data_IF_695720465382
#
_entry.id   IF_695720465382
#
_cell.length_a   1.000
_cell.length_b   1.000
_cell.length_c   1.000
_cell.angle_alpha   90.00
_cell.angle_beta   90.00
_cell.angle_gamma   90.00
#
_symmetry.space_group_name_H-M   'P 1'
#
loop_
_entity.id
_entity.type
_entity.pdbx_description
1 polymer ?
#
# COMPACT_ATOMS: atom_id res chain seq x y z
N UNK A 1 -0.08 -35.47 14.25
CA UNK A 1 0.54 -34.15 14.55
C UNK A 1 0.16 -33.88 12.95
N UNK A 2 -0.52 -32.83 12.64
CA UNK A 2 -0.59 -32.34 11.75
C UNK A 2 0.56 -31.06 11.32
N UNK A 3 1.52 -31.36 9.88
CA UNK A 3 2.50 -30.09 9.95
C UNK A 3 1.73 -29.08 10.05
N UNK A 4 2.95 -28.16 10.60
CA UNK A 4 2.45 -26.74 10.68
C UNK A 4 2.93 -26.33 9.67
N UNK A 5 2.01 -25.66 8.47
CA UNK A 5 1.84 -24.39 7.90
C UNK A 5 1.99 -23.27 7.74
N UNK A 6 3.31 -22.88 7.43
CA UNK A 6 3.76 -21.69 8.07
C UNK A 6 2.81 -20.76 6.35
N UNK A 7 2.05 -19.73 6.67
CA UNK A 7 1.31 -19.34 5.66
C UNK A 7 1.80 -17.72 6.13
N UNK A 8 2.90 -16.79 4.83
CA UNK A 8 3.63 -15.86 4.91
C UNK A 8 2.29 -14.68 4.60
N UNK A 9 1.45 -14.42 6.20
CA UNK A 9 1.18 -13.14 5.94
C UNK A 9 1.20 -12.39 6.93
N UNK A 10 1.56 -10.93 6.16
CA UNK A 10 1.98 -10.22 6.40
C UNK A 10 0.83 -9.08 7.37
N UNK A 11 1.49 -8.41 8.77
CA UNK A 11 1.27 -7.59 9.08
C UNK A 11 0.54 -5.99 8.19
N UNK A 12 -0.84 -6.09 8.37
CA UNK A 12 -0.21 -4.68 7.82
C UNK A 12 -0.73 -3.22 8.95
N UNK A 13 -0.10 -2.25 8.55
CA UNK A 13 -0.15 -1.11 9.18
C UNK A 13 -0.49 0.32 8.58
N UNK A 14 -0.95 0.83 8.74
CA UNK A 14 -1.46 2.16 8.01
C UNK A 14 -1.41 3.20 8.88
N UNK A 15 -0.50 4.47 8.09
CA UNK A 15 -0.39 5.74 8.70
C UNK A 15 -1.65 6.48 8.81
N UNK A 16 -1.81 7.40 9.67
CA UNK A 16 -3.00 8.53 9.65
C UNK A 16 -3.47 9.28 8.19
N UNK A 17 -2.23 9.35 7.59
CA UNK A 17 -2.15 10.50 6.03
C UNK A 17 -2.75 8.89 5.21
N UNK A 18 -2.70 7.91 5.17
CA UNK A 18 -3.19 7.01 4.50
C UNK A 18 -4.71 6.58 4.88
N UNK A 19 -5.19 6.56 6.09
CA UNK A 19 -6.31 6.14 6.48
C UNK A 19 -7.45 7.29 6.24
N UNK A 20 -7.03 8.71 6.35
CA UNK A 20 -7.45 10.29 5.82
C UNK A 20 -7.74 10.30 4.14
N UNK A 21 -6.65 9.71 3.59
CA UNK A 21 -6.85 9.64 1.88
C UNK A 21 -8.03 8.38 1.72
N UNK A 22 -8.23 7.53 1.98
CA UNK A 22 -8.66 6.20 1.54
C UNK A 22 -10.49 6.82 1.93
N UNK A 23 -10.27 7.59 3.07
CA UNK A 23 -11.72 7.78 3.79
C UNK A 23 -12.51 8.89 2.68
N UNK A 24 -11.87 9.89 2.18
CA UNK A 24 -11.77 10.65 1.51
C UNK A 24 -12.42 10.24 -0.29
N UNK A 25 -12.41 8.90 -0.65
CA UNK A 25 -12.73 8.36 -1.97
C UNK A 25 -14.40 8.49 -1.18
N UNK A 26 -14.69 8.64 -2.26
CA UNK A 26 -16.04 8.94 -2.80
C UNK A 26 -17.11 7.99 -3.39
N UNK A 27 -16.30 6.98 -4.32
CA UNK A 27 -16.66 6.35 -5.46
C UNK A 27 -16.64 4.79 -4.79
N UNK A 28 -17.14 4.40 -3.96
CA UNK A 28 -17.73 2.84 -3.27
C UNK A 28 -16.87 1.72 -4.05
N UNK A 29 -16.94 1.90 -5.64
CA UNK A 29 -16.04 1.06 -6.31
C UNK A 29 -14.84 0.88 -6.19
N UNK A 30 -14.29 2.18 -6.51
CA UNK A 30 -13.01 1.90 -6.25
C UNK A 30 -12.13 2.48 -5.26
N UNK A 31 -12.70 2.64 -4.04
CA UNK A 31 -12.93 2.24 -2.52
C UNK A 31 -13.02 0.48 -2.67
N UNK A 32 -13.77 -0.01 -2.68
CA UNK A 32 -13.44 -1.73 -2.74
C UNK A 32 -12.56 -2.49 -3.35
N UNK A 33 -11.80 -1.68 -4.39
CA UNK A 33 -11.10 -2.49 -5.37
C UNK A 33 -9.19 -2.48 -4.68
N UNK A 34 -9.42 -0.92 -4.32
CA UNK A 34 -8.31 -0.24 -3.64
C UNK A 34 -7.83 -1.37 -1.98
N UNK A 35 -8.92 -1.99 -1.71
CA UNK A 35 -8.89 -2.86 -0.28
C UNK A 35 -9.12 -4.05 -0.32
N UNK A 36 -9.62 -4.41 -1.60
CA UNK A 36 -9.22 -5.94 -2.42
C UNK A 36 -7.51 -6.39 -2.46
N UNK A 37 -7.02 -5.24 -3.29
CA UNK A 37 -5.70 -5.39 -3.77
C UNK A 37 -4.95 -5.11 -2.57
N UNK A 38 -5.09 -4.29 -1.70
CA UNK A 38 -4.34 -4.19 -0.02
C UNK A 38 -5.09 -5.74 0.89
N UNK A 39 -5.85 -6.42 0.79
CA UNK A 39 -5.83 -7.77 1.11
C UNK A 39 -5.34 -8.69 0.90
N UNK A 40 -4.70 -8.44 -0.77
CA UNK A 40 -4.01 -9.80 -1.67
C UNK A 40 -2.53 -9.34 -0.95
N UNK A 41 -2.32 -8.05 -0.60
CA UNK A 41 -1.13 -8.31 0.00
C UNK A 41 -0.40 -8.80 1.38
N UNK A 42 -1.69 -8.97 1.88
CA UNK A 42 -1.90 -9.65 3.15
C UNK A 42 -1.25 -11.15 3.00
N UNK A 43 -2.01 -11.52 2.23
CA UNK A 43 -1.78 -13.09 2.29
C UNK A 43 -1.02 -13.73 1.07
N UNK A 44 -0.40 -12.69 -0.20
CA UNK A 44 0.01 -12.89 -1.15
C UNK A 44 2.15 -12.65 -1.12
N UNK A 45 2.55 -13.25 -1.50
CA UNK A 45 4.23 -13.20 -1.96
C UNK A 45 4.37 -12.46 -2.60
N UNK A 46 3.87 -12.89 -4.07
CA UNK A 46 3.36 -11.56 -5.43
C UNK A 46 2.20 -10.65 -4.83
N UNK A 47 3.03 -9.14 -4.88
CA UNK A 47 2.57 -8.14 -4.87
C UNK A 47 1.72 -7.24 -5.74
N UNK A 48 1.67 -8.59 -6.75
CA UNK A 48 0.48 -8.19 -7.95
C UNK A 48 1.72 -7.09 -8.99
N UNK A 49 0.62 -5.73 -9.09
CA UNK A 49 1.07 -4.85 -10.25
C UNK A 49 1.49 -3.83 -9.39
N UNK A 50 3.13 -3.91 -9.36
CA UNK A 50 3.36 -2.85 -7.86
C UNK A 50 4.98 -2.97 -8.78
N UNK A 51 5.99 -1.49 -8.15
CA UNK A 51 7.01 -1.39 -8.79
C UNK A 51 7.66 -0.82 -7.83
N UNK A 52 8.98 -0.49 -8.00
CA UNK A 52 9.86 0.52 -7.09
C UNK A 52 9.84 1.64 -7.58
N UNK A 53 9.73 2.64 -6.37
CA UNK A 53 9.46 4.12 -6.77
C UNK A 53 10.71 4.66 -5.82
N UNK A 54 11.45 3.97 -5.27
CA UNK A 54 13.41 4.34 -4.53
C UNK A 54 12.93 4.32 -2.91
N UNK A 55 13.86 4.19 -2.49
CA UNK A 55 14.09 4.36 -0.72
C UNK A 55 13.27 3.26 0.37
N UNK A 56 13.19 1.89 -0.53
CA UNK A 56 12.66 0.77 -0.25
C UNK A 56 10.67 0.82 -0.59
N UNK A 57 10.20 2.16 -1.04
CA UNK A 57 8.52 1.96 -1.00
C UNK A 57 8.40 1.38 -2.32
N UNK A 58 6.86 0.96 -2.54
CA UNK A 58 6.66 0.23 -3.64
C UNK A 58 5.02 1.10 -3.95
N UNK A 59 5.02 1.10 -5.23
CA UNK A 59 3.58 1.72 -5.51
C UNK A 59 3.02 0.19 -6.23
N UNK A 60 1.81 -0.11 -5.35
CA UNK A 60 0.96 -0.66 -5.81
C UNK A 60 -0.20 0.00 -6.57
N UNK A 61 -0.25 -0.54 -7.73
CA UNK A 61 -0.97 0.40 -9.28
C UNK A 61 -2.74 -0.46 -9.10
N UNK A 62 -3.45 0.62 -8.84
CA UNK A 62 -5.43 -0.33 -9.19
C UNK A 62 -5.58 0.11 -10.77
N UNK A 63 -5.97 -0.58 -11.51
CA UNK A 63 -6.05 -0.18 -12.90
C UNK A 63 -7.80 0.00 -13.09
N UNK A 64 -8.32 1.08 -11.88
CA UNK A 64 -9.67 1.66 -11.99
C UNK A 64 -9.79 2.41 -11.92
N UNK A 65 -11.01 3.44 -12.83
CA UNK A 65 -11.10 4.60 -13.17
C UNK A 65 -9.83 5.61 -12.89
N UNK A 66 -9.18 6.27 -12.28
CA UNK A 66 -8.67 7.50 -11.92
C UNK A 66 -6.98 6.72 -12.37
N UNK A 67 -6.89 5.69 -12.18
CA UNK A 67 -5.50 4.62 -12.08
C UNK A 67 -5.15 4.74 -10.53
N UNK A 68 -5.66 4.62 -9.15
CA UNK A 68 -4.92 4.59 -7.96
C UNK A 68 -4.11 3.91 -7.93
N UNK A 69 -3.50 4.68 -7.03
CA UNK A 69 -2.37 3.94 -6.00
C UNK A 69 -1.78 4.23 -4.63
N UNK A 70 -1.43 2.52 -4.34
CA UNK A 70 -1.33 3.31 -2.50
C UNK A 70 0.48 2.97 -2.90
N UNK A 71 1.26 3.66 -2.11
CA UNK A 71 2.65 3.61 -1.71
C UNK A 71 2.65 2.83 -0.28
N UNK A 72 3.36 2.00 -0.14
CA UNK A 72 4.11 1.23 1.09
C UNK A 72 5.30 0.52 1.19
N UNK A 73 5.83 0.29 2.06
CA UNK A 73 7.10 0.20 2.95
C UNK A 73 6.92 -1.36 3.26
N UNK A 74 7.68 -2.37 2.98
CA UNK A 74 7.85 -3.38 3.66
C UNK A 74 9.17 -3.79 4.73
N UNK A 75 8.67 -4.28 5.87
CA UNK A 75 9.87 -4.02 6.65
C UNK A 75 9.87 -5.69 7.38
N UNK A 76 10.96 -5.98 7.06
CA UNK A 76 11.75 -7.13 7.94
C UNK A 76 10.83 -8.25 7.14
N UNK A 77 10.40 -8.32 6.27
CA UNK A 77 9.49 -9.31 5.45
C UNK A 77 7.92 -9.53 5.97
N UNK A 78 7.63 -9.05 6.89
CA UNK A 78 6.72 -9.57 7.97
C UNK A 78 5.41 -8.13 7.84
N UNK A 79 5.86 -6.92 7.60
CA UNK A 79 5.06 -5.53 7.83
C UNK A 79 5.03 -5.35 6.55
N UNK A 80 3.57 -4.68 6.73
CA UNK A 80 3.44 -3.64 5.21
C UNK A 80 2.85 -2.58 5.53
N UNK A 81 3.48 -1.03 5.88
CA UNK A 81 3.22 0.19 6.13
C UNK A 81 2.56 0.86 4.95
N UNK A 82 1.28 0.63 4.67
CA UNK A 82 0.73 1.70 4.11
C UNK A 82 0.64 3.31 4.27
N UNK A 83 2.03 3.88 3.63
CA UNK A 83 2.37 5.43 3.77
C UNK A 83 1.55 6.56 3.02
N UNK A 84 0.76 6.14 1.77
CA UNK A 84 -0.26 7.49 1.43
C UNK A 84 -0.63 6.45 -0.01
N UNK A 85 -1.84 7.09 -0.23
CA UNK A 85 -2.31 6.62 -1.59
C UNK A 85 -2.56 8.24 -2.43
N UNK A 86 -3.27 7.87 -3.76
CA UNK A 86 -3.58 9.58 -4.52
C UNK A 86 -3.56 7.85 -6.14
N UNK A 87 -3.75 8.96 -7.05
CA UNK A 87 -3.63 8.91 -8.29
C UNK A 87 -2.97 9.00 -9.41
N UNK A 88 -2.92 8.51 -10.31
CA UNK A 88 -2.11 8.85 -11.16
C UNK A 88 -1.99 10.41 -11.45
N UNK A 89 -2.63 11.59 -11.86
CA UNK A 89 -2.53 12.74 -11.96
C UNK A 89 -2.00 13.41 -10.63
N UNK A 90 -1.63 12.49 -9.69
CA UNK A 90 -0.90 13.39 -8.52
C UNK A 90 0.63 12.43 -8.04
N UNK A 91 0.97 11.66 -8.94
CA UNK A 91 1.87 10.60 -8.86
C UNK A 91 3.19 10.86 -8.35
N UNK A 92 4.08 11.91 -8.43
CA UNK A 92 5.08 12.21 -8.25
C UNK A 92 5.19 13.21 -6.95
N UNK A 93 4.00 13.99 -6.56
CA UNK A 93 3.40 14.59 -5.33
C UNK A 93 3.53 13.65 -4.05
N UNK A 94 2.67 12.85 -4.88
CA UNK A 94 2.37 11.20 -3.80
C UNK A 94 3.83 10.78 -3.34
N UNK A 95 4.61 10.12 -4.47
CA UNK A 95 5.86 9.64 -4.04
C UNK A 95 7.03 10.19 -2.78
N UNK A 96 6.65 11.80 -3.43
CA UNK A 96 7.50 12.82 -2.28
C UNK A 96 6.74 12.91 -1.39
N UNK A 97 5.61 12.37 -0.96
CA UNK A 97 5.13 12.66 0.26
C UNK A 97 5.48 11.12 1.34
N UNK A 98 5.34 10.07 0.66
CA UNK A 98 5.60 8.96 0.89
C UNK A 98 7.06 8.96 1.38
N UNK A 99 8.21 9.58 0.60
CA UNK A 99 9.33 9.15 1.21
C UNK A 99 9.13 10.12 2.64
N UNK A 100 8.58 11.63 2.76
CA UNK A 100 8.86 12.25 3.83
C UNK A 100 8.15 11.44 5.13
N UNK A 101 6.66 11.28 4.64
CA UNK A 101 6.30 10.15 5.86
C UNK A 101 7.01 8.97 6.27
N UNK A 102 7.84 8.25 5.28
CA UNK A 102 8.93 7.14 5.90
C UNK A 102 10.37 7.65 6.87
N UNK A 103 10.53 8.57 6.37
CA UNK A 103 11.78 9.35 6.87
C UNK A 103 10.81 9.66 8.73
N UNK A 104 9.97 10.40 8.46
CA UNK A 104 9.14 10.77 10.09
C UNK A 104 9.17 9.65 10.58
N UNK A 105 8.56 8.17 10.14
CA UNK A 105 8.11 6.98 10.76
C UNK A 105 9.80 6.54 11.22
N UNK A 106 10.99 6.57 10.63
CA UNK A 106 12.19 6.72 11.03
C UNK A 106 12.78 7.30 12.08
N UNK A 107 12.19 8.31 12.28
CA UNK A 107 13.28 9.37 13.26
C UNK A 107 12.84 9.25 14.97
#
# INVERSE_FOLDING_TARGET
MYPIEYINMFLIKKTVEFDKWLRKIKDIRAKAKILIRIQKLENDEHFGDCESVGDGIRELKINFAKGYRVYFKEQDGKIIILLIGGDKSTQQQDIDEAKEILNSLNS
#
